data_IF_634270462812
#
_entry.id   IF_634270462812
#
_cell.length_a   1.000
_cell.length_b   1.000
_cell.length_c   1.000
_cell.angle_alpha   90.00
_cell.angle_beta   90.00
_cell.angle_gamma   90.00
#
_symmetry.space_group_name_H-M   'P 1'
#
loop_
_entity.id
_entity.type
_entity.pdbx_description
1 polymer ?
#
# COMPACT_ATOMS: atom_id res chain seq x y z
N UNK A 1 32.10 -38.71 8.15
CA UNK A 1 30.87 -39.01 8.26
C UNK A 1 30.00 -37.89 6.85
N UNK A 2 29.44 -38.27 5.98
CA UNK A 2 28.78 -37.33 4.91
C UNK A 2 27.17 -37.20 5.50
N UNK A 3 27.10 -35.89 6.10
CA UNK A 3 25.91 -35.58 6.63
C UNK A 3 25.43 -34.89 4.65
N UNK A 4 24.44 -35.69 5.00
CA UNK A 4 23.28 -35.08 3.31
C UNK A 4 22.51 -34.29 3.87
N UNK A 5 22.56 -32.63 3.70
CA UNK A 5 22.09 -31.75 3.88
C UNK A 5 20.52 -32.29 3.44
N UNK A 6 19.10 -32.45 4.08
CA UNK A 6 18.01 -32.92 3.73
C UNK A 6 17.15 -31.80 3.39
N UNK A 7 17.53 -30.58 4.03
CA UNK A 7 16.84 -29.36 3.66
C UNK A 7 17.26 -28.54 2.84
N UNK A 8 16.11 -27.89 2.43
CA UNK A 8 16.17 -27.14 1.20
C UNK A 8 17.14 -25.74 1.31
N UNK A 9 17.55 -25.25 0.22
CA UNK A 9 18.60 -24.05 0.99
C UNK A 9 17.91 -23.19 1.34
N UNK A 10 18.86 -22.18 2.37
CA UNK A 10 18.17 -21.13 3.34
C UNK A 10 17.90 -19.77 1.75
N UNK A 11 16.63 -19.53 1.52
CA UNK A 11 16.53 -18.32 0.50
C UNK A 11 16.79 -17.00 1.41
N UNK A 12 18.13 -16.48 1.14
CA UNK A 12 18.35 -15.19 1.47
C UNK A 12 17.51 -14.26 1.61
N UNK A 13 16.47 -14.30 0.36
CA UNK A 13 15.74 -12.87 -0.09
C UNK A 13 14.50 -12.91 0.75
N UNK A 14 14.13 -14.36 1.70
CA UNK A 14 12.82 -14.17 2.49
C UNK A 14 13.54 -13.67 3.91
N UNK A 15 14.76 -13.75 3.80
CA UNK A 15 15.52 -13.34 5.23
C UNK A 15 15.90 -11.63 5.32
N UNK A 16 16.22 -11.23 4.32
CA UNK A 16 16.17 -9.80 4.07
C UNK A 16 15.08 -9.23 4.22
N UNK A 17 14.29 -9.64 3.71
CA UNK A 17 12.27 -9.57 3.84
C UNK A 17 11.86 -9.56 5.22
N UNK A 18 12.01 -10.57 6.04
CA UNK A 18 11.60 -10.81 7.16
C UNK A 18 12.11 -9.48 8.10
N UNK A 19 13.89 -9.25 7.84
CA UNK A 19 14.48 -8.52 8.78
C UNK A 19 13.55 -7.10 8.49
N UNK A 20 13.87 -6.79 6.79
CA UNK A 20 12.50 -5.62 6.61
C UNK A 20 11.35 -5.15 6.86
N UNK A 21 10.82 -6.28 7.28
CA UNK A 21 9.63 -6.15 8.09
C UNK A 21 9.86 -5.89 9.87
N UNK A 22 10.48 -6.84 10.05
CA UNK A 22 10.59 -6.45 11.73
C UNK A 22 10.69 -5.15 11.90
N UNK A 23 12.08 -4.33 11.26
CA UNK A 23 12.08 -3.08 11.82
C UNK A 23 11.15 -2.46 11.50
N UNK A 24 10.33 -2.55 10.12
CA UNK A 24 9.55 -1.28 9.96
C UNK A 24 8.52 -1.47 9.99
N UNK A 25 7.82 -2.63 11.21
CA UNK A 25 6.45 -3.08 11.59
C UNK A 25 6.27 -1.99 12.94
N UNK A 26 7.37 -1.90 13.61
CA UNK A 26 6.79 -0.59 15.10
C UNK A 26 7.65 0.76 14.29
N UNK A 27 8.29 0.69 13.21
CA UNK A 27 7.94 2.55 12.86
C UNK A 27 6.28 2.86 12.05
N UNK A 28 6.00 1.83 11.57
CA UNK A 28 4.70 1.90 10.87
C UNK A 28 3.30 2.96 12.01
N UNK A 29 3.47 1.67 12.80
CA UNK A 29 2.52 1.34 14.04
C UNK A 29 2.91 2.94 15.04
N UNK A 30 3.95 3.28 15.42
CA UNK A 30 3.85 4.31 15.88
C UNK A 30 3.79 5.54 15.25
N UNK A 31 4.10 5.52 13.86
CA UNK A 31 3.65 6.85 13.09
C UNK A 31 2.03 6.97 13.27
N UNK A 32 1.53 5.91 12.97
CA UNK A 32 -0.11 5.74 12.75
C UNK A 32 -0.52 6.35 14.17
N UNK A 33 0.20 5.96 15.14
CA UNK A 33 -0.19 6.31 17.08
C UNK A 33 -0.37 7.48 17.04
N UNK A 34 0.84 8.10 16.47
CA UNK A 34 1.59 9.52 16.44
C UNK A 34 0.86 10.45 16.01
N UNK A 35 0.03 9.82 14.85
CA UNK A 35 -0.28 10.85 13.84
C UNK A 35 -2.23 11.15 14.64
N UNK A 36 -2.61 9.82 15.16
CA UNK A 36 -4.05 10.24 15.28
C UNK A 36 -3.56 10.99 16.89
N UNK A 37 -2.84 10.77 17.76
CA UNK A 37 -2.05 11.72 18.94
C UNK A 37 -2.41 13.14 18.80
N UNK A 38 -1.47 13.43 17.87
CA UNK A 38 -1.51 14.49 17.08
C UNK A 38 -2.97 15.22 16.51
N UNK A 39 -3.65 14.47 16.10
CA UNK A 39 -4.91 15.29 15.36
C UNK A 39 -5.95 15.41 16.56
N UNK A 40 -5.85 14.41 17.67
CA UNK A 40 -6.87 14.82 18.60
C UNK A 40 -5.52 16.12 19.46
N UNK A 41 -4.73 16.24 19.82
CA UNK A 41 -4.55 17.68 20.28
C UNK A 41 -4.57 18.55 19.58
N UNK A 42 -4.51 18.74 18.16
CA UNK A 42 -4.52 19.56 17.46
C UNK A 42 -6.03 20.32 17.04
N UNK A 43 -7.13 19.41 17.56
CA UNK A 43 -8.62 19.23 17.63
C UNK A 43 -8.86 19.85 15.99
N UNK A 44 -7.95 20.39 14.84
CA UNK A 44 -8.47 20.18 13.32
C UNK A 44 -9.32 19.20 12.68
N UNK A 45 -9.48 19.30 11.69
CA UNK A 45 -9.59 18.63 10.75
C UNK A 45 -9.08 17.06 10.77
N UNK A 46 -9.85 15.80 10.48
CA UNK A 46 -9.03 14.68 10.75
C UNK A 46 -8.38 14.19 9.63
N UNK A 47 -7.13 14.91 9.77
CA UNK A 47 -5.91 14.34 8.34
C UNK A 47 -5.38 13.45 8.57
N UNK A 48 -5.15 12.60 9.96
CA UNK A 48 -5.01 11.71 10.56
C UNK A 48 -5.45 10.56 9.57
N UNK A 49 -6.47 10.74 9.44
CA UNK A 49 -7.26 9.15 8.84
C UNK A 49 -6.16 9.37 7.36
N UNK A 50 -5.88 10.56 6.63
CA UNK A 50 -5.27 10.48 5.17
C UNK A 50 -3.92 9.82 5.22
N UNK A 51 -3.13 10.32 6.41
CA UNK A 51 -2.07 9.35 6.73
C UNK A 51 -2.11 8.32 6.99
N UNK A 52 -2.84 7.69 7.97
CA UNK A 52 -3.30 6.46 8.04
C UNK A 52 -3.45 5.08 6.56
N UNK A 53 -4.05 6.05 6.19
CA UNK A 53 -4.22 5.40 4.88
C UNK A 53 -3.18 4.88 4.25
N UNK A 54 -2.48 6.48 4.28
CA UNK A 54 -1.50 6.22 2.93
C UNK A 54 0.09 5.36 3.23
N UNK A 55 0.10 5.29 4.75
CA UNK A 55 0.79 4.31 5.76
C UNK A 55 0.73 2.37 5.42
N UNK A 56 -1.10 2.76 5.51
CA UNK A 56 -1.86 0.81 4.83
C UNK A 56 -1.47 0.93 3.45
N UNK A 57 -1.39 2.04 2.87
CA UNK A 57 -1.48 1.75 0.92
C UNK A 57 0.26 1.55 1.25
N UNK A 58 1.47 2.13 1.46
CA UNK A 58 2.68 2.18 1.87
C UNK A 58 2.88 0.45 1.96
N UNK A 59 2.52 -0.30 3.40
CA UNK A 59 2.19 -1.46 3.63
C UNK A 59 1.91 -2.19 3.00
N UNK A 60 1.03 -2.18 2.60
CA UNK A 60 0.25 -2.93 1.32
C UNK A 60 0.96 -3.27 0.02
N UNK A 61 1.92 -2.32 -0.47
CA UNK A 61 2.74 -2.59 -2.21
C UNK A 61 4.08 -2.86 -1.63
N UNK A 62 4.73 -2.32 -0.43
CA UNK A 62 6.26 -2.65 -0.09
C UNK A 62 6.62 -4.04 0.35
N UNK A 63 5.50 -4.17 1.97
CA UNK A 63 6.10 -5.21 2.45
C UNK A 63 4.96 -5.85 2.48
N UNK A 64 3.67 -6.55 2.39
CA UNK A 64 3.30 -7.36 1.93
C UNK A 64 3.58 -8.44 0.94
N UNK A 65 3.02 -10.24 1.04
CA UNK A 65 3.66 -11.16 0.16
C UNK A 65 2.29 -10.83 -0.61
N UNK A 66 2.56 -10.57 -1.99
CA UNK A 66 1.86 -11.14 -3.09
C UNK A 66 1.74 -13.10 -2.71
N UNK A 67 0.65 -13.36 -2.51
CA UNK A 67 0.74 -14.81 -2.28
C UNK A 67 0.59 -15.59 -3.55
N UNK A 68 0.09 -14.91 -4.74
CA UNK A 68 -0.27 -15.26 -6.33
C UNK A 68 0.80 -14.66 -6.82
N UNK A 69 1.33 -15.55 -7.94
CA UNK A 69 2.28 -14.85 -9.00
C UNK A 69 2.01 -13.04 -9.16
N UNK A 70 3.46 -12.91 -9.22
CA UNK A 70 3.13 -11.27 -9.25
C UNK A 70 2.38 -10.86 -10.45
N UNK A 71 1.41 -10.56 -10.59
CA UNK A 71 0.77 -10.20 -11.88
C UNK A 71 0.97 -8.77 -11.77
N UNK A 72 1.91 -8.18 -12.68
CA UNK A 72 1.52 -6.64 -12.91
C UNK A 72 0.35 -5.63 -12.92
N UNK A 73 -0.71 -6.51 -13.70
CA UNK A 73 -2.24 -6.32 -13.79
C UNK A 73 -3.11 -6.06 -12.37
N UNK A 74 -2.51 -7.40 -11.63
CA UNK A 74 -3.36 -7.25 -10.44
C UNK A 74 -2.74 -6.37 -9.17
N UNK A 75 -1.47 -6.14 -9.32
CA UNK A 75 -0.77 -4.58 -8.66
C UNK A 75 -1.14 -3.33 -8.95
N UNK A 76 -2.03 -3.16 -10.71
CA UNK A 76 -2.08 -1.94 -11.04
C UNK A 76 -3.54 -2.04 -10.58
N UNK A 77 -4.35 -2.92 -10.55
CA UNK A 77 -5.79 -2.75 -10.04
C UNK A 77 -5.56 -2.78 -8.62
N UNK A 78 -4.74 -2.85 -7.81
CA UNK A 78 -4.90 -2.30 -6.24
C UNK A 78 -4.68 -1.65 -6.51
N UNK A 79 -3.55 -0.56 -6.72
CA UNK A 79 -2.98 0.34 -6.70
C UNK A 79 -4.21 1.87 -7.27
N UNK A 80 -4.71 1.56 -8.30
CA UNK A 80 -6.02 2.00 -8.69
C UNK A 80 -7.40 2.17 -7.18
N UNK A 81 -7.57 1.32 -6.74
CA UNK A 81 -7.99 1.13 -5.77
C UNK A 81 -8.10 1.67 -4.71
N UNK A 82 -6.70 1.52 -3.78
CA UNK A 82 -6.24 2.12 -2.64
C UNK A 82 -5.85 3.69 -2.92
N UNK A 83 -5.30 4.44 -4.28
CA UNK A 83 -5.12 5.96 -4.48
C UNK A 83 -6.90 6.38 -4.71
N UNK A 84 -7.78 5.54 -5.19
CA UNK A 84 -9.16 5.73 -5.17
C UNK A 84 -9.92 6.01 -4.05
N UNK A 85 -9.02 5.24 -2.97
CA UNK A 85 -10.41 5.26 -1.88
C UNK A 85 -9.34 6.34 -1.09
N UNK A 86 -7.82 6.71 -0.77
CA UNK A 86 -7.45 7.98 -0.34
C UNK A 86 -7.81 9.27 -0.74
N UNK A 87 -8.51 9.14 -2.20
CA UNK A 87 -8.59 10.49 -2.94
C UNK A 87 -10.29 10.59 -2.22
N UNK A 88 -11.25 9.65 -2.05
CA UNK A 88 -12.41 9.62 -1.42
C UNK A 88 -12.16 9.86 0.46
N UNK A 89 -11.76 9.71 1.01
CA UNK A 89 -11.23 9.80 1.99
C UNK A 89 -10.78 11.90 2.59
N UNK A 90 -9.93 11.75 2.19
CA UNK A 90 -9.48 13.75 1.40
C UNK A 90 -10.93 13.92 1.00
N UNK A 91 -11.69 13.90 -0.74
CA UNK A 91 -13.03 14.88 -0.38
C UNK A 91 -13.44 14.89 0.78
N UNK A 92 -13.68 13.78 1.60
CA UNK A 92 -14.62 13.22 2.67
C UNK A 92 -14.44 14.34 4.11
N UNK A 93 -12.90 15.04 3.95
CA UNK A 93 -12.42 15.45 4.97
C UNK A 93 -12.35 17.39 4.42
N UNK A 94 -12.41 17.16 3.42
CA UNK A 94 -12.01 18.63 3.05
C UNK A 94 -12.96 18.49 1.36
N UNK A 95 -14.26 18.63 1.60
CA UNK A 95 -15.32 18.79 0.56
C UNK A 95 -15.20 20.06 0.01
N UNK A 96 -14.80 21.27 0.31
CA UNK A 96 -14.46 22.04 -1.20
C UNK A 96 -13.62 21.89 -2.51
N UNK A 97 -12.65 21.15 -2.18
CA UNK A 97 -11.68 20.34 -2.97
C UNK A 97 -12.68 19.19 -4.04
N UNK A 98 -12.28 19.07 -5.50
CA UNK A 98 -13.26 18.34 -6.46
C UNK A 98 -12.67 17.20 -6.32
N UNK A 99 -12.93 16.41 -5.67
CA UNK A 99 -12.38 14.93 -5.28
C UNK A 99 -13.30 13.94 -5.89
N UNK A 100 -14.61 14.39 -6.79
CA UNK A 100 -15.20 13.51 -7.19
C UNK A 100 -14.96 13.16 -8.82
N UNK A 101 -14.71 13.94 -9.31
CA UNK A 101 -13.24 14.19 -10.68
C UNK A 101 -12.40 14.14 -10.47
N UNK A 102 -11.37 13.88 -9.60
CA UNK A 102 -10.55 13.39 -9.40
C UNK A 102 -10.60 12.05 -9.14
N UNK A 103 -11.26 11.52 -8.05
CA UNK A 103 -10.98 9.82 -8.06
C UNK A 103 -11.78 9.22 -9.26
N UNK A 104 -12.82 9.68 -10.24
CA UNK A 104 -13.33 9.59 -11.29
C UNK A 104 -11.84 9.10 -12.63
N UNK A 105 -11.17 10.42 -12.39
CA UNK A 105 -9.87 9.89 -13.32
C UNK A 105 -9.01 8.95 -13.29
N UNK A 106 -8.51 9.12 -11.56
CA UNK A 106 -7.37 7.48 -11.24
C UNK A 106 -8.45 6.60 -11.85
N UNK A 107 -9.53 6.19 -11.58
CA UNK A 107 -10.51 5.16 -11.88
C UNK A 107 -9.81 4.36 -13.34
N UNK A 108 -10.15 5.71 -14.43
CA UNK A 108 -10.14 6.02 -15.46
C UNK A 108 -9.12 5.35 -16.21
N UNK A 109 -7.92 6.08 -15.67
CA UNK A 109 -6.59 6.03 -15.60
C UNK A 109 -6.46 4.45 -15.31
N UNK A 110 -6.38 4.34 -14.10
CA UNK A 110 -6.24 2.77 -13.69
C UNK A 110 -6.72 1.71 -14.74
N UNK A 111 -7.73 2.29 -15.15
CA UNK A 111 -8.25 0.92 -16.68
C UNK A 111 -7.57 0.99 -17.45
N UNK A 112 -7.45 2.42 -17.84
CA UNK A 112 -6.73 2.33 -19.25
C UNK A 112 -5.16 1.50 -19.15
N UNK A 113 -4.42 1.62 -17.80
CA UNK A 113 -3.30 1.39 -17.47
C UNK A 113 -3.49 -0.67 -17.37
N UNK A 114 -4.13 -0.94 -16.63
CA UNK A 114 -4.29 -2.42 -16.30
C UNK A 114 -4.94 -2.91 -18.06
N UNK A 115 -5.50 -2.36 -18.39
CA UNK A 115 -5.91 -2.95 -20.09
C UNK A 115 -4.85 -3.14 -20.95
N UNK A 116 -3.92 -1.86 -20.83
CA UNK A 116 -2.22 -2.07 -21.94
C UNK A 116 -1.76 -3.05 -20.56
N UNK A 117 -1.63 -3.06 -19.80
CA UNK A 117 -0.66 -4.16 -18.87
C UNK A 117 -1.60 -5.76 -19.51
N UNK A 118 -2.33 -5.84 -19.38
CA UNK A 118 -3.09 -6.97 -20.23
C UNK A 118 -3.28 -7.51 -21.39
N UNK A 119 -2.59 -6.47 -22.24
CA UNK A 119 -2.85 -6.46 -23.91
C UNK A 119 -1.19 -6.98 -24.03
N UNK A 120 -0.19 -6.00 -23.40
CA UNK A 120 1.03 -6.08 -23.32
C UNK A 120 1.82 -7.57 -23.18
N UNK A 121 1.12 -8.11 -22.76
CA UNK A 121 1.55 -9.85 -22.96
C UNK A 121 3.00 -9.70 -22.48
N UNK A 122 3.94 -9.15 -21.19
CA UNK A 122 5.24 -9.40 -21.32
C UNK A 122 5.13 -9.63 -19.67
#
# INVERSE_FOLDING_TARGET
>A
MNVKVVYPAKNIRHDIRRAAIYWAKPAFILAAIISAVVNILVKGSAWSVIVIWSLWMIWSFVFTPTLIEHNRTSIAVKSSIHVTILIVIIYMIYPSWPGIEVASLVVVGGLIITAILFFSNV
#
